data_IF_802213798291
#
_entry.id   IF_802213798291
#
_cell.length_a   1.000
_cell.length_b   1.000
_cell.length_c   1.000
_cell.angle_alpha   90.00
_cell.angle_beta   90.00
_cell.angle_gamma   90.00
#
_symmetry.space_group_name_H-M   'P 1'
#
loop_
_entity.id
_entity.type
_entity.pdbx_description
1 polymer ?
#
# COMPACT_ATOMS: atom_id res chain seq x y z
N UNK A 1 -10.61 0.87 38.96
CA UNK A 1 -10.47 -0.32 38.11
C UNK A 1 -9.85 -0.20 36.89
N UNK A 2 -7.87 -0.60 36.90
CA UNK A 2 -7.95 -0.56 35.74
C UNK A 2 -8.73 -2.28 34.84
N UNK A 3 -8.96 -2.54 34.27
CA UNK A 3 -9.16 -3.11 33.21
C UNK A 3 -7.89 -3.45 32.48
N UNK A 4 -7.10 -4.55 32.59
CA UNK A 4 -6.11 -4.71 31.45
C UNK A 4 -6.27 -5.26 30.09
N UNK A 5 -5.98 -4.62 29.06
CA UNK A 5 -5.67 -4.86 27.77
C UNK A 5 -6.06 -6.47 27.45
N UNK A 6 -6.48 -6.91 27.24
CA UNK A 6 -6.88 -8.45 26.62
C UNK A 6 -5.67 -8.39 25.76
N UNK A 7 -4.46 -8.80 25.29
CA UNK A 7 -3.84 -9.16 24.49
C UNK A 7 -4.11 -10.29 23.38
N UNK A 8 -4.83 -10.23 21.92
CA UNK A 8 -5.41 -11.39 21.77
C UNK A 8 -4.29 -12.14 21.56
N UNK A 9 -4.01 -13.74 22.33
CA UNK A 9 -2.85 -14.73 21.36
C UNK A 9 -2.32 -14.40 20.31
N UNK A 10 -1.56 -14.24 19.49
CA UNK A 10 -1.80 -14.66 18.01
C UNK A 10 -1.79 -16.09 17.56
N UNK A 11 -2.26 -16.16 16.32
CA UNK A 11 -2.38 -17.47 16.09
C UNK A 11 -1.41 -18.30 15.62
N UNK A 12 -1.58 -19.38 16.24
CA UNK A 12 -0.27 -20.48 15.89
C UNK A 12 -0.12 -20.59 14.88
N UNK A 13 0.49 -20.03 13.54
CA UNK A 13 0.70 -19.81 12.46
C UNK A 13 0.81 -21.80 12.49
N UNK A 14 -0.11 -22.87 11.11
CA UNK A 14 0.57 -23.93 10.88
C UNK A 14 1.74 -24.26 10.18
N UNK A 15 1.99 -25.29 10.19
CA UNK A 15 3.51 -25.89 9.36
C UNK A 15 3.31 -25.25 8.18
N UNK A 16 3.89 -24.84 7.17
CA UNK A 16 3.87 -24.58 6.18
C UNK A 16 3.49 -25.92 5.49
N UNK A 17 2.80 -25.98 4.26
CA UNK A 17 1.87 -27.40 3.26
C UNK A 17 2.98 -27.22 2.15
N UNK A 18 3.60 -27.73 1.69
CA UNK A 18 4.28 -28.02 0.72
C UNK A 18 3.70 -29.08 -0.54
N UNK A 19 3.91 -28.84 -1.91
CA UNK A 19 3.57 -30.11 -2.75
C UNK A 19 4.08 -30.13 -3.62
N UNK A 20 4.93 -31.36 -4.08
CA UNK A 20 5.58 -31.38 -5.34
C UNK A 20 5.74 -32.54 -6.32
N UNK A 21 6.33 -31.84 -7.77
CA UNK A 21 5.41 -32.33 -8.63
C UNK A 21 6.71 -32.02 -9.69
N UNK A 22 6.83 -33.25 -10.42
CA UNK A 22 7.63 -32.77 -11.74
C UNK A 22 8.89 -32.45 -11.25
N UNK A 23 9.76 -32.14 -10.30
CA UNK A 23 11.17 -31.56 -9.33
C UNK A 23 10.78 -30.02 -9.26
N UNK A 24 9.47 -29.87 -9.59
CA UNK A 24 8.79 -28.13 -9.07
C UNK A 24 8.40 -28.58 -6.93
N UNK A 25 8.96 -28.00 -6.20
CA UNK A 25 8.08 -27.72 -5.00
C UNK A 25 7.60 -26.09 -4.74
N UNK A 26 5.90 -26.52 -4.54
CA UNK A 26 5.47 -25.18 -4.23
C UNK A 26 5.74 -25.28 -2.40
N UNK A 27 5.77 -24.21 -1.85
CA UNK A 27 5.77 -24.01 -0.21
C UNK A 27 5.21 -23.03 -0.51
N UNK A 28 4.23 -23.12 0.94
CA UNK A 28 3.23 -21.93 1.25
C UNK A 28 3.72 -21.33 2.37
N UNK A 29 5.09 -20.17 2.61
CA UNK A 29 5.32 -19.62 3.56
C UNK A 29 4.32 -18.45 4.07
N UNK A 30 4.31 -18.55 5.27
CA UNK A 30 3.49 -16.88 6.08
C UNK A 30 4.16 -16.14 5.50
N UNK A 31 3.26 -14.59 4.81
CA UNK A 31 3.71 -13.56 4.38
C UNK A 31 3.05 -12.28 5.48
N UNK A 32 3.94 -11.93 6.45
CA UNK A 32 3.02 -10.35 6.60
C UNK A 32 3.45 -9.33 5.85
N UNK A 33 2.18 -8.95 5.90
CA UNK A 33 1.81 -7.74 4.53
C UNK A 33 2.36 -6.17 5.35
N UNK A 34 2.83 -5.12 4.78
CA UNK A 34 2.83 -4.08 6.02
C UNK A 34 1.59 -3.27 5.60
N UNK A 35 1.24 -2.26 6.55
CA UNK A 35 -0.19 -1.60 6.54
C UNK A 35 0.01 -0.63 5.52
N UNK A 36 -1.32 -0.93 5.14
CA UNK A 36 -1.84 0.10 3.53
C UNK A 36 -2.39 1.52 4.33
N UNK A 37 -2.46 2.40 3.78
CA UNK A 37 -2.71 3.58 4.31
C UNK A 37 -4.30 3.93 3.51
N UNK A 38 -5.30 3.64 4.45
CA UNK A 38 -6.72 3.77 3.95
C UNK A 38 -7.05 5.20 4.21
N UNK A 39 -6.07 6.49 4.57
CA UNK A 39 -6.59 7.67 3.93
C UNK A 39 -5.68 8.05 3.56
N UNK A 40 -6.14 9.74 3.12
CA UNK A 40 -4.83 10.43 3.32
C UNK A 40 -4.43 11.00 4.33
N UNK A 41 -3.03 11.39 4.46
CA UNK A 41 -2.27 12.02 5.87
C UNK A 41 -3.36 13.78 5.69
N UNK A 42 -2.65 13.91 7.30
CA UNK A 42 -3.77 15.24 8.01
C UNK A 42 -2.92 16.51 7.24
N UNK A 43 -3.63 17.46 6.75
CA UNK A 43 -3.07 18.63 5.86
C UNK A 43 -4.24 19.01 5.11
N UNK A 44 -4.15 20.89 4.60
CA UNK A 44 -4.66 21.56 4.17
C UNK A 44 -4.96 20.57 2.82
N UNK A 45 -6.26 20.57 3.00
CA UNK A 45 -7.24 19.72 1.58
C UNK A 45 -7.13 18.30 1.75
N UNK A 46 -6.61 17.54 2.74
CA UNK A 46 -7.04 16.64 3.05
C UNK A 46 -8.32 15.65 3.70
N UNK A 47 -8.79 16.43 3.63
CA UNK A 47 -10.58 16.64 4.04
C UNK A 47 -11.42 16.38 2.75
N UNK A 48 -10.78 17.42 1.75
CA UNK A 48 -11.02 17.32 0.33
C UNK A 48 -10.85 15.85 -0.47
N UNK A 49 -9.84 15.62 -0.45
CA UNK A 49 -9.28 14.41 -1.64
C UNK A 49 -9.73 12.90 -0.71
N UNK A 50 -10.01 13.08 0.87
CA UNK A 50 -10.16 11.84 1.80
C UNK A 50 -11.52 11.64 1.07
N UNK A 51 -12.29 12.89 0.75
CA UNK A 51 -14.38 12.57 0.71
C UNK A 51 -14.55 12.46 -1.25
N UNK A 52 -13.40 12.66 -1.85
CA UNK A 52 -13.54 12.27 -2.98
C UNK A 52 -12.86 11.16 -3.78
N UNK A 53 -11.52 10.54 -3.14
CA UNK A 53 -10.72 9.61 -3.92
C UNK A 53 -10.83 8.27 -2.97
N UNK A 54 -10.98 8.03 -1.43
CA UNK A 54 -11.50 7.14 -0.90
C UNK A 54 -12.63 5.95 -1.22
N UNK A 55 -13.46 6.44 -2.31
CA UNK A 55 -14.75 5.01 -2.49
C UNK A 55 -14.23 3.97 -3.31
N UNK A 56 -13.10 4.38 -3.89
CA UNK A 56 -12.75 3.12 -4.96
C UNK A 56 -11.65 2.65 -5.11
N UNK A 57 -10.95 2.95 -4.17
CA UNK A 57 -9.14 2.70 -3.47
C UNK A 57 -9.34 3.17 -2.48
N UNK A 58 -7.86 2.53 -1.68
CA UNK A 58 -7.26 3.26 -0.51
C UNK A 58 -6.21 4.58 -0.93
N UNK A 59 -5.78 5.18 0.02
CA UNK A 59 -5.28 6.69 0.25
C UNK A 59 -3.68 6.00 -0.35
N UNK A 60 -3.27 4.33 -0.31
CA UNK A 60 -1.99 4.40 -0.52
C UNK A 60 -1.90 4.49 -2.45
N UNK A 61 -2.59 3.98 -2.87
CA UNK A 61 -2.79 4.58 -4.39
C UNK A 61 -2.06 5.44 -4.96
N UNK A 62 -2.27 6.15 -4.25
CA UNK A 62 -1.22 7.81 -4.15
C UNK A 62 -0.38 8.30 -4.13
N UNK A 63 -0.21 7.78 -2.76
CA UNK A 63 0.85 7.64 -1.62
C UNK A 63 2.19 6.99 -2.42
N UNK A 64 1.90 6.00 -3.07
CA UNK A 64 3.02 5.18 -3.75
C UNK A 64 3.80 5.79 -4.64
N UNK A 65 3.16 6.77 -5.45
CA UNK A 65 3.05 7.06 -6.45
C UNK A 65 4.83 7.64 -6.91
N UNK A 66 5.57 7.91 -7.78
CA UNK A 66 7.12 8.45 -7.99
C UNK A 66 6.19 9.98 -7.83
N UNK A 67 7.53 10.76 -7.83
CA UNK A 67 7.33 12.10 -7.76
C UNK A 67 6.87 12.81 -9.19
N UNK A 68 5.74 12.63 -9.19
CA UNK A 68 4.59 13.36 -10.35
C UNK A 68 4.80 15.06 -10.22
N UNK A 69 5.26 15.79 -11.23
CA UNK A 69 5.02 17.11 -11.82
C UNK A 69 3.49 17.49 -11.57
N UNK A 70 3.32 19.18 -11.43
CA UNK A 70 1.82 19.36 -11.48
C UNK A 70 0.92 19.27 -12.78
N UNK A 71 1.52 19.35 -13.97
CA UNK A 71 0.38 18.96 -15.10
C UNK A 71 -0.20 17.33 -14.76
N UNK A 72 1.45 16.69 -14.31
CA UNK A 72 0.88 14.64 -14.36
C UNK A 72 -0.11 14.86 -13.44
N UNK A 73 0.27 15.10 -11.93
CA UNK A 73 -1.45 15.55 -10.84
C UNK A 73 -2.41 15.57 -11.44
N UNK A 74 -2.19 16.61 -12.28
CA UNK A 74 -3.62 17.52 -12.88
C UNK A 74 -4.40 16.12 -13.90
N UNK A 75 -3.37 15.77 -14.77
CA UNK A 75 -4.04 15.04 -15.59
C UNK A 75 -4.63 13.26 -15.15
N UNK A 76 -3.87 12.91 -13.90
CA UNK A 76 -4.09 11.96 -13.34
C UNK A 76 -5.51 12.26 -12.58
N UNK A 77 -5.71 13.54 -12.24
CA UNK A 77 -7.29 13.79 -10.79
C UNK A 77 -8.33 14.19 -12.16
N UNK A 78 -8.48 15.00 -13.24
CA UNK A 78 -8.62 15.15 -14.75
C UNK A 78 -9.53 13.24 -15.01
N UNK A 79 -8.29 12.63 -14.72
CA UNK A 79 -8.77 11.35 -15.42
C UNK A 79 -9.55 10.23 -14.51
N UNK A 80 -9.23 10.83 -12.92
CA UNK A 80 -9.99 10.14 -12.29
C UNK A 80 -11.67 10.42 -12.03
N UNK A 81 -11.61 11.71 -12.33
CA UNK A 81 -13.02 12.45 -12.86
C UNK A 81 -13.87 12.07 -13.86
N UNK A 82 -13.62 12.28 -15.14
CA UNK A 82 -13.89 11.73 -16.45
C UNK A 82 -13.84 10.46 -17.07
N UNK A 83 -12.77 9.65 -16.31
CA UNK A 83 -12.76 8.14 -17.44
C UNK A 83 -13.17 7.16 -16.00
N UNK A 84 -12.82 7.49 -14.86
CA UNK A 84 -13.16 6.43 -13.77
C UNK A 84 -14.16 7.33 -13.03
N UNK A 85 -14.90 8.24 -13.50
CA UNK A 85 -16.18 8.79 -12.66
C UNK A 85 -16.30 9.52 -11.16
N UNK A 86 -15.09 9.38 -10.89
CA UNK A 86 -14.88 10.15 -9.36
C UNK A 86 -15.64 11.44 -8.99
N UNK A 87 -16.13 11.64 -7.94
CA UNK A 87 -17.19 12.69 -7.95
C UNK A 87 -17.20 14.22 -7.81
N UNK A 88 -15.71 14.41 -8.49
CA UNK A 88 -14.84 15.52 -8.25
C UNK A 88 -15.54 16.51 -8.84
N UNK A 89 -15.62 17.78 -8.01
CA UNK A 89 -16.03 19.17 -8.69
C UNK A 89 -15.22 19.47 -9.37
N UNK A 90 -15.27 20.71 -10.36
CA UNK A 90 -14.48 21.31 -11.40
C UNK A 90 -13.53 21.56 -10.62
N UNK A 91 -14.21 22.96 -9.72
CA UNK A 91 -13.71 23.51 -8.97
C UNK A 91 -12.75 23.05 -7.91
N UNK A 92 -12.71 21.68 -7.29
CA UNK A 92 -11.93 21.43 -6.20
C UNK A 92 -10.28 20.59 -6.61
N UNK A 93 -10.47 20.81 -8.17
CA UNK A 93 -9.15 20.24 -8.79
C UNK A 93 -7.94 20.70 -8.72
N UNK A 94 -7.60 22.20 -8.90
CA UNK A 94 -6.55 22.82 -8.44
C UNK A 94 -5.81 22.44 -6.81
N UNK A 95 -7.17 22.67 -6.00
CA UNK A 95 -6.77 22.01 -4.44
C UNK A 95 -6.42 20.52 -4.22
N UNK A 96 -7.06 19.70 -4.54
CA UNK A 96 -6.39 18.19 -4.89
C UNK A 96 -5.38 18.25 -5.37
N UNK A 97 -4.76 19.19 -6.74
CA UNK A 97 -3.61 18.83 -6.97
C UNK A 97 -2.75 19.92 -5.97
N UNK A 98 -3.06 20.50 -5.71
CA UNK A 98 -1.85 21.18 -4.60
C UNK A 98 -1.35 20.35 -3.79
N UNK A 99 -2.41 19.74 -2.96
CA UNK A 99 -2.45 18.43 -2.08
C UNK A 99 -1.56 17.37 -2.06
N UNK A 100 -1.46 16.67 -3.39
CA UNK A 100 -1.14 15.84 -4.05
C UNK A 100 0.08 15.99 -4.04
N UNK A 101 0.54 17.30 -4.55
CA UNK A 101 2.00 17.83 -4.55
C UNK A 101 2.88 17.86 -3.96
N UNK A 102 2.09 18.63 -2.43
CA UNK A 102 2.74 18.93 -1.09
C UNK A 102 3.19 17.94 -0.29
N UNK A 103 2.39 16.43 -0.86
CA UNK A 103 2.86 14.97 -0.46
C UNK A 103 4.21 14.29 -0.25
N UNK A 104 4.41 14.13 0.63
CA UNK A 104 6.02 13.24 0.85
C UNK A 104 6.06 12.43 -0.38
N UNK A 105 6.42 12.38 -0.94
CA UNK A 105 6.54 11.15 -2.20
C UNK A 105 7.36 10.52 -1.12
N UNK A 106 7.12 9.46 -0.60
CA UNK A 106 7.97 7.96 -0.03
C UNK A 106 9.08 7.56 -1.32
N UNK A 107 10.06 7.51 -0.58
CA UNK A 107 10.96 7.33 -1.39
C UNK A 107 11.43 6.01 -1.49
N UNK A 108 11.89 5.06 -2.87
CA UNK A 108 11.97 4.13 -3.29
C UNK A 108 11.79 3.35 -1.97
N UNK A 109 11.33 1.69 -2.26
CA UNK A 109 10.76 0.91 -1.41
C UNK A 109 12.14 0.24 -0.33
N UNK A 110 12.59 1.07 0.50
CA UNK A 110 13.72 0.76 1.15
C UNK A 110 13.08 -0.13 2.43
N UNK A 111 12.73 -1.40 1.51
CA UNK A 111 12.78 -2.30 2.66
C UNK A 111 11.77 -3.61 2.14
N UNK A 112 11.30 -3.88 0.71
CA UNK A 112 10.67 -4.51 0.17
C UNK A 112 11.34 -6.00 -0.61
N UNK A 113 12.68 -5.97 -0.12
CA UNK A 113 13.37 -6.97 -0.19
C UNK A 113 14.41 -7.34 1.11
N UNK A 114 13.83 -7.14 2.39
CA UNK A 114 14.67 -7.78 3.37
C UNK A 114 14.20 -8.77 4.21
N UNK A 115 13.63 -9.98 3.72
CA UNK A 115 13.17 -11.33 4.21
C UNK A 115 13.45 -12.34 3.09
N UNK A 116 14.13 -12.35 1.57
CA UNK A 116 14.17 -13.51 1.20
C UNK A 116 15.92 -13.49 1.82
N UNK A 117 16.01 -13.74 3.22
CA UNK A 117 17.41 -14.88 3.35
C UNK A 117 16.47 -16.19 2.45
N UNK A 118 17.29 -16.33 1.47
CA UNK A 118 17.45 -17.57 0.97
C UNK A 118 18.82 -18.39 1.94
N UNK A 119 18.58 -19.13 3.02
CA UNK A 119 19.43 -19.69 3.82
C UNK A 119 19.56 -21.23 2.82
N UNK A 120 20.45 -20.41 1.84
CA UNK A 120 21.31 -21.48 0.51
C UNK A 120 22.13 -21.99 1.52
N UNK A 121 22.21 -23.50 2.60
CA UNK A 121 22.96 -23.93 3.38
C UNK A 121 22.68 -25.35 3.22
N UNK A 122 23.71 -25.77 2.09
CA UNK A 122 24.10 -26.97 2.05
C UNK A 122 24.13 -27.93 2.08
N UNK A 123 24.51 -28.99 1.28
CA UNK A 123 25.50 -29.99 1.73
C UNK A 123 24.85 -31.49 1.55
N UNK A 124 24.79 -32.61 0.43
CA UNK A 124 24.95 -33.76 0.70
C UNK A 124 25.43 -34.35 -1.06
N UNK A 125 26.53 -34.01 -1.00
CA UNK A 125 27.96 -35.58 -1.61
C UNK A 125 27.57 -36.81 -1.03
N UNK A 126 27.11 -37.81 -1.77
CA UNK A 126 27.24 -39.08 -1.63
C UNK A 126 25.87 -40.17 -2.44
#
# INVERSE_FOLDING_TARGET
MVVPPVVPAAPVAPPPSFVSASGFTLTSPSIELPDEASSFPDGPGADVVNANCTSCHSASMALTQPRLTEAQWHSTVVKMRETYGAPIAVGDIDAIVDYLRAMPSQATPAGAAAGLAVNEGDGATG
#
